data_IF_972179043121
#
_entry.id   IF_972179043121
#
_cell.length_a   1.000
_cell.length_b   1.000
_cell.length_c   1.000
_cell.angle_alpha   90.00
_cell.angle_beta   90.00
_cell.angle_gamma   90.00
#
_symmetry.space_group_name_H-M   'P 1'
#
loop_
_entity.id
_entity.type
_entity.pdbx_description
1 polymer ?
#
# COMPACT_ATOMS: atom_id res chain seq x y z
N UNK A 1 -43.74 47.48 -6.55
CA UNK A 1 -44.11 46.18 -7.08
C UNK A 1 -43.18 45.59 -7.47
N UNK A 2 -42.24 46.01 -8.69
CA UNK A 2 -40.94 45.25 -9.30
C UNK A 2 -40.04 45.41 -7.93
N UNK A 3 -39.83 45.67 -7.12
CA UNK A 3 -38.84 45.96 -6.00
C UNK A 3 -39.12 44.03 -5.14
N UNK A 4 -40.06 44.38 -5.07
CA UNK A 4 -40.42 43.14 -4.23
C UNK A 4 -40.25 41.53 -4.75
N UNK A 5 -40.63 42.06 -6.07
CA UNK A 5 -40.00 40.53 -6.76
C UNK A 5 -38.84 39.96 -6.90
N UNK A 6 -38.01 41.35 -6.91
CA UNK A 6 -36.32 41.44 -7.14
C UNK A 6 -36.06 40.52 -6.10
N UNK A 7 -36.23 40.59 -4.85
CA UNK A 7 -35.66 40.50 -3.51
C UNK A 7 -35.96 38.91 -3.25
N UNK A 8 -37.06 38.81 -3.52
CA UNK A 8 -37.62 37.38 -3.75
C UNK A 8 -37.01 35.98 -4.84
N UNK A 9 -36.28 36.85 -5.96
CA UNK A 9 -35.80 35.88 -6.54
C UNK A 9 -34.24 35.79 -6.13
N UNK A 10 -33.75 36.75 -6.25
CA UNK A 10 -32.33 36.56 -4.92
C UNK A 10 -32.17 36.24 -3.69
N UNK A 11 -33.56 35.75 -3.12
CA UNK A 11 -33.59 35.25 -1.53
C UNK A 11 -33.52 33.44 -2.31
N UNK A 12 -34.09 33.50 -3.18
CA UNK A 12 -33.94 31.83 -3.65
C UNK A 12 -33.27 31.73 -4.49
N UNK A 13 -32.63 32.11 -5.49
CA UNK A 13 -31.00 32.01 -5.60
C UNK A 13 -30.36 31.96 -4.50
N UNK A 14 -29.99 32.28 -3.63
CA UNK A 14 -29.17 32.16 -2.40
C UNK A 14 -29.66 30.68 -1.48
N UNK A 15 -31.11 30.89 -1.41
CA UNK A 15 -30.76 29.27 -0.90
C UNK A 15 -31.22 28.18 -1.90
N UNK A 16 -30.86 27.97 -2.59
CA UNK A 16 -31.46 27.03 -3.82
C UNK A 16 -29.53 27.10 -4.23
N UNK A 17 -28.36 27.69 -3.98
CA UNK A 17 -27.19 27.56 -3.61
C UNK A 17 -26.57 27.55 -2.64
N UNK A 18 -27.02 27.76 -1.68
CA UNK A 18 -26.65 27.53 -0.31
C UNK A 18 -27.57 25.93 0.16
N UNK A 19 -28.18 25.79 -0.80
CA UNK A 19 -29.01 24.33 -0.46
C UNK A 19 -27.98 23.21 -0.67
N UNK A 20 -27.42 23.77 -2.03
CA UNK A 20 -26.51 22.98 -3.31
C UNK A 20 -25.01 23.06 -2.62
N UNK A 21 -24.47 24.05 -1.58
CA UNK A 21 -23.35 24.07 -1.36
C UNK A 21 -23.24 22.90 -0.02
N UNK A 22 -24.69 22.75 0.76
CA UNK A 22 -24.92 21.49 1.56
C UNK A 22 -24.94 20.09 1.26
N UNK A 23 -25.53 20.05 0.05
CA UNK A 23 -25.47 18.94 -0.49
C UNK A 23 -23.81 18.45 -1.05
N UNK A 24 -23.41 19.61 -1.48
CA UNK A 24 -22.16 18.96 -1.96
C UNK A 24 -21.01 18.70 -1.10
N UNK A 25 -21.24 19.84 0.52
CA UNK A 25 -20.29 19.98 1.96
C UNK A 25 -21.10 18.10 2.35
N UNK A 26 -21.62 17.73 2.28
CA UNK A 26 -22.13 16.33 3.16
C UNK A 26 -21.76 15.31 2.10
N UNK A 27 -21.86 15.23 0.45
CA UNK A 27 -20.72 14.50 -0.08
C UNK A 27 -19.82 14.05 0.39
N UNK A 28 -19.47 15.30 0.00
CA UNK A 28 -17.51 15.63 0.29
C UNK A 28 -16.94 14.67 1.78
N UNK A 29 -17.81 15.11 2.34
CA UNK A 29 -17.57 14.89 4.41
C UNK A 29 -17.72 12.77 3.81
N UNK A 30 -18.76 12.71 3.38
CA UNK A 30 -19.43 10.97 3.63
C UNK A 30 -17.89 10.54 2.89
N UNK A 31 -17.10 11.20 1.44
CA UNK A 31 -16.61 10.37 1.02
C UNK A 31 -15.11 10.48 2.01
N UNK A 32 -14.59 11.54 2.63
CA UNK A 32 -13.89 11.80 3.48
C UNK A 32 -14.09 11.19 4.77
N UNK A 33 -15.01 10.36 5.20
CA UNK A 33 -15.25 9.81 6.00
C UNK A 33 -15.12 8.14 5.57
N UNK A 34 -15.54 8.08 5.03
CA UNK A 34 -15.19 6.50 4.05
C UNK A 34 -13.78 6.25 3.62
N UNK A 35 -12.94 7.06 3.68
CA UNK A 35 -11.66 7.04 3.10
C UNK A 35 -10.74 6.43 4.44
N UNK A 36 -11.43 7.85 5.53
CA UNK A 36 -10.80 7.79 6.77
C UNK A 36 -10.96 6.64 7.76
N UNK A 37 -12.15 6.20 7.33
CA UNK A 37 -12.49 4.55 7.88
C UNK A 37 -11.75 3.26 7.27
N UNK A 38 -11.37 3.81 6.17
CA UNK A 38 -10.43 2.78 5.45
C UNK A 38 -9.40 2.77 5.97
N UNK A 39 -8.74 3.77 5.60
CA UNK A 39 -7.49 3.99 6.75
C UNK A 39 -7.17 3.70 7.99
N UNK A 40 -8.73 4.30 9.01
CA UNK A 40 -8.08 3.46 9.85
C UNK A 40 -8.29 2.09 10.27
N UNK A 41 -9.24 1.54 9.04
CA UNK A 41 -9.06 0.23 9.12
C UNK A 41 -7.57 -0.47 8.63
N UNK A 42 -7.39 0.13 7.62
CA UNK A 42 -6.02 -0.51 7.55
C UNK A 42 -4.78 0.00 8.59
N UNK A 43 -4.76 0.98 9.50
CA UNK A 43 -4.04 1.67 11.12
C UNK A 43 -4.41 0.29 11.24
N UNK A 44 -5.22 0.28 12.00
CA UNK A 44 -6.01 -1.21 12.91
C UNK A 44 -5.37 -2.19 12.75
N UNK A 45 -5.66 -2.69 10.99
CA UNK A 45 -5.37 -4.47 10.74
C UNK A 45 -3.88 -4.12 11.11
N UNK A 46 -2.95 -2.76 10.68
CA UNK A 46 -1.59 -2.99 10.58
C UNK A 46 -1.40 -3.18 12.27
N UNK A 47 -2.03 -2.35 12.80
CA UNK A 47 -1.59 -2.60 14.73
C UNK A 47 -1.65 -3.95 15.20
N UNK A 48 -2.97 -4.22 14.96
CA UNK A 48 -3.49 -5.48 15.21
C UNK A 48 -2.42 -6.69 14.93
N UNK A 49 -2.15 -6.83 13.43
CA UNK A 49 -0.71 -7.60 13.07
C UNK A 49 0.60 -7.39 13.31
N UNK A 50 0.96 -6.11 13.51
CA UNK A 50 2.14 -5.68 14.48
C UNK A 50 2.19 -6.64 15.86
N UNK A 51 1.28 -6.53 16.36
CA UNK A 51 1.18 -7.11 17.72
C UNK A 51 1.12 -9.06 17.45
N UNK A 52 0.90 -9.68 16.39
CA UNK A 52 1.00 -10.93 16.01
C UNK A 52 2.34 -11.28 15.22
N UNK A 53 2.91 -10.40 14.72
CA UNK A 53 4.16 -10.78 14.26
C UNK A 53 3.84 -11.59 12.63
N UNK A 54 3.38 -11.14 11.72
CA UNK A 54 3.25 -12.37 10.58
C UNK A 54 2.97 -11.28 9.32
N UNK A 55 2.87 -9.67 9.25
CA UNK A 55 3.11 -9.25 8.18
C UNK A 55 4.08 -8.15 8.16
N UNK A 56 4.98 -7.86 7.30
CA UNK A 56 5.60 -6.55 7.03
C UNK A 56 5.33 -5.32 5.11
N UNK A 57 5.39 -4.49 5.88
CA UNK A 57 5.66 -3.63 4.66
C UNK A 57 6.91 -3.61 3.77
N UNK A 58 6.42 -3.04 2.32
CA UNK A 58 7.82 -2.71 1.42
C UNK A 58 6.86 -1.50 0.48
N UNK A 59 7.80 -0.94 -0.06
CA UNK A 59 7.56 -0.12 -1.06
C UNK A 59 8.80 0.25 -1.61
N UNK A 60 8.72 -0.09 -3.21
CA UNK A 60 9.32 0.44 -4.62
C UNK A 60 9.01 1.63 -4.89
N UNK A 61 10.13 2.54 -5.00
CA UNK A 61 10.11 3.71 -5.94
C UNK A 61 10.98 3.79 -6.54
N UNK A 62 9.87 4.24 -8.05
CA UNK A 62 9.81 3.83 -9.23
C UNK A 62 11.45 4.81 -10.07
N UNK A 63 11.71 5.69 -9.32
CA UNK A 63 12.95 6.79 -9.66
C UNK A 63 13.97 6.49 -9.37
N UNK A 64 13.93 5.43 -8.10
CA UNK A 64 15.66 5.47 -7.13
C UNK A 64 15.90 4.09 -7.53
N UNK A 65 14.73 2.82 -7.57
CA UNK A 65 14.94 1.76 -8.03
C UNK A 65 15.09 1.52 -6.17
N UNK A 66 15.08 2.14 -5.19
CA UNK A 66 15.10 1.23 -3.88
C UNK A 66 13.91 1.02 -3.45
N UNK A 67 14.23 -0.25 -2.39
CA UNK A 67 13.09 -0.42 -1.91
C UNK A 67 13.15 -0.10 -0.31
N UNK A 68 12.21 1.02 0.32
CA UNK A 68 11.88 1.00 1.11
C UNK A 68 11.41 -0.24 2.36
N UNK A 69 11.79 -1.32 3.13
CA UNK A 69 11.47 -2.33 3.90
C UNK A 69 10.99 -1.97 5.26
N UNK A 70 9.63 -1.94 6.05
CA UNK A 70 9.86 -2.14 7.49
C UNK A 70 10.51 -2.86 8.27
N UNK A 71 10.74 -1.99 9.59
CA UNK A 71 11.17 -3.30 10.65
C UNK A 71 10.88 -4.63 10.62
N UNK A 72 9.66 -5.25 10.38
CA UNK A 72 9.43 -6.76 10.29
C UNK A 72 9.65 -7.08 9.18
N UNK A 73 10.20 -6.56 8.01
CA UNK A 73 10.63 -7.17 6.89
C UNK A 73 12.09 -7.45 6.77
N UNK A 74 12.79 -6.52 7.63
CA UNK A 74 14.13 -6.50 8.19
C UNK A 74 14.29 -7.89 9.01
N UNK A 75 13.60 -8.24 9.88
CA UNK A 75 13.45 -9.28 10.80
C UNK A 75 12.94 -10.51 9.91
N UNK A 76 12.19 -10.59 8.66
CA UNK A 76 12.18 -12.30 8.30
C UNK A 76 12.89 -12.25 7.62
N UNK A 77 13.85 -11.12 7.19
CA UNK A 77 14.97 -11.64 6.14
C UNK A 77 16.35 -11.78 7.32
N UNK A 78 16.07 -11.73 8.38
CA UNK A 78 17.30 -12.24 9.35
C UNK A 78 18.44 -10.73 9.20
N UNK A 79 18.03 -9.95 8.62
CA UNK A 79 18.97 -8.78 8.14
C UNK A 79 19.14 -7.57 9.18
N UNK A 80 20.04 -7.25 9.25
CA UNK A 80 20.52 -5.90 10.08
C UNK A 80 20.10 -4.57 9.52
N UNK A 81 19.49 -4.10 10.32
CA UNK A 81 18.33 -2.42 9.93
C UNK A 81 19.90 -1.64 9.75
N UNK A 82 21.14 -1.65 10.49
CA UNK A 82 22.42 -1.37 10.04
C UNK A 82 22.82 -0.81 8.55
N UNK A 83 22.22 -1.89 7.81
CA UNK A 83 23.04 -2.04 6.51
C UNK A 83 22.10 -1.28 5.77
N UNK A 84 20.83 -0.49 5.94
CA UNK A 84 20.30 0.29 5.49
C UNK A 84 19.19 -0.06 4.21
N UNK A 85 18.65 0.53 3.18
CA UNK A 85 17.34 0.00 2.38
C UNK A 85 18.21 -0.95 1.43
N UNK A 86 17.81 -2.15 0.73
CA UNK A 86 18.78 -2.23 -0.34
C UNK A 86 18.12 -1.79 -2.07
N UNK A 87 18.37 -1.83 -2.43
CA UNK A 87 18.24 -1.35 -4.21
C UNK A 87 17.28 -2.84 -4.12
N UNK A 88 16.25 -2.50 -5.66
CA UNK A 88 15.33 -3.41 -5.65
C UNK A 88 16.33 -4.87 -6.36
N UNK A 89 17.17 -4.75 -6.87
CA UNK A 89 17.85 -5.88 -7.70
C UNK A 89 18.21 -6.75 -6.96
N UNK A 90 18.55 -5.90 -5.31
CA UNK A 90 18.77 -7.10 -3.97
C UNK A 90 18.24 -7.56 -3.53
N UNK A 91 17.07 -6.83 -3.37
CA UNK A 91 16.31 -6.82 -2.57
C UNK A 91 15.51 -8.77 -3.04
N UNK A 92 15.28 -8.94 -4.88
CA UNK A 92 14.82 -9.77 -5.50
C UNK A 92 15.71 -10.84 -5.28
N UNK A 93 17.02 -10.67 -5.01
CA UNK A 93 17.97 -11.85 -4.84
C UNK A 93 17.69 -12.37 -3.37
N UNK A 94 16.73 -12.06 -2.16
CA UNK A 94 16.47 -12.61 -1.60
C UNK A 94 15.36 -13.79 -1.54
N UNK A 95 15.19 -13.63 -2.56
CA UNK A 95 13.89 -14.88 -3.61
C UNK A 95 14.04 -16.03 -3.80
N UNK A 96 14.04 -17.15 -3.45
CA UNK A 96 14.40 -18.30 -3.59
C UNK A 96 14.44 -18.19 -5.38
N UNK A 97 15.63 -19.43 -5.73
CA UNK A 97 16.29 -18.65 -7.29
C UNK A 97 15.48 -19.49 -8.00
N UNK A 98 13.97 -20.05 -7.96
CA UNK A 98 12.88 -21.25 -8.53
C UNK A 98 12.26 -19.40 -8.80
N UNK A 99 11.85 -19.18 -7.52
CA UNK A 99 10.98 -17.61 -7.49
C UNK A 99 10.87 -16.53 -8.01
N UNK A 100 12.76 -16.55 -8.29
CA UNK A 100 12.59 -15.19 -8.64
C UNK A 100 12.36 -14.64 -10.05
N UNK A 101 12.23 -15.29 -10.97
CA UNK A 101 11.28 -15.17 -12.06
C UNK A 101 10.56 -14.75 -12.16
N UNK A 102 9.64 -15.06 -11.45
CA UNK A 102 8.14 -14.91 -11.22
C UNK A 102 7.81 -13.39 -10.35
N UNK A 103 9.19 -13.01 -9.32
CA UNK A 103 9.02 -11.63 -8.82
C UNK A 103 9.51 -10.93 -9.67
N UNK A 104 10.26 -11.07 -10.29
CA UNK A 104 10.77 -10.17 -11.40
C UNK A 104 9.80 -9.80 -12.73
N UNK A 105 9.27 -10.38 -13.14
CA UNK A 105 8.10 -10.28 -14.16
C UNK A 105 6.64 -9.46 -13.92
N UNK A 106 6.71 -10.09 -12.04
CA UNK A 106 5.26 -8.81 -11.53
C UNK A 106 6.01 -7.87 -11.33
N UNK A 107 6.83 -7.28 -11.06
CA UNK A 107 7.47 -6.31 -10.65
C UNK A 107 7.46 -5.43 -11.37
N UNK A 108 8.21 -5.82 -13.15
CA UNK A 108 8.17 -5.59 -14.10
C UNK A 108 7.25 -4.86 -14.63
N UNK A 109 6.03 -5.78 -14.35
CA UNK A 109 4.28 -5.66 -15.02
C UNK A 109 3.92 -4.43 -14.05
N UNK A 110 4.25 -4.31 -12.98
CA UNK A 110 3.82 -3.45 -12.29
C UNK A 110 4.70 -1.92 -12.43
N UNK A 111 5.73 -2.17 -12.60
CA UNK A 111 6.06 -0.73 -12.69
C UNK A 111 5.89 -0.35 -14.32
N UNK A 112 6.01 -0.96 -15.20
CA UNK A 112 5.98 -0.95 -16.63
C UNK A 112 4.41 0.01 -17.23
N UNK A 113 3.53 -1.89 -16.56
CA UNK A 113 1.94 -1.21 -16.77
C UNK A 113 1.20 -0.93 -15.74
N UNK A 114 1.75 -0.54 -14.85
CA UNK A 114 0.70 -0.29 -13.54
C UNK A 114 -0.58 -1.19 -12.92
N UNK A 115 0.11 -2.60 -13.29
CA UNK A 115 -0.72 -4.15 -12.97
C UNK A 115 -0.23 -4.20 -11.51
N UNK A 116 -1.52 -4.56 -10.19
CA UNK A 116 -1.30 -5.19 -9.37
C UNK A 116 -0.85 -6.24 -9.00
N UNK A 117 -0.60 -7.00 -8.58
CA UNK A 117 -0.09 -8.42 -8.18
C UNK A 117 -0.75 -9.20 -6.86
N UNK A 118 -0.47 -10.36 -6.61
CA UNK A 118 -0.08 -11.08 -5.82
C UNK A 118 0.39 -12.67 -6.02
N UNK A 119 1.34 -12.69 -5.14
CA UNK A 119 1.84 -14.53 -5.62
C UNK A 119 2.47 -14.20 -3.77
N UNK A 120 2.34 -16.32 -4.64
CA UNK A 120 3.28 -17.30 -3.31
C UNK A 120 4.56 -17.52 -3.65
N UNK A 121 5.77 -17.04 -2.49
CA UNK A 121 6.93 -17.18 -2.90
C UNK A 121 7.94 -17.85 -1.82
N UNK A 122 9.02 -18.15 -1.48
CA UNK A 122 10.14 -18.22 -0.42
C UNK A 122 10.57 -17.16 -0.31
N UNK A 123 10.89 -16.56 1.02
CA UNK A 123 12.30 -16.06 1.07
C UNK A 123 13.55 -16.35 1.55
N UNK A 124 14.93 -16.85 1.15
CA UNK A 124 16.21 -16.41 1.83
C UNK A 124 16.52 -15.79 2.68
N UNK A 125 16.44 -16.22 3.85
CA UNK A 125 17.28 -15.22 5.16
C UNK A 125 18.64 -15.02 4.93
N UNK A 126 19.02 -14.22 5.67
CA UNK A 126 21.11 -14.23 5.63
C UNK A 126 21.29 -15.39 6.06
N UNK A 127 20.78 -16.32 6.91
CA UNK A 127 20.77 -17.01 7.35
C UNK A 127 20.33 -18.89 6.67
N UNK A 128 19.63 -18.39 5.49
CA UNK A 128 19.88 -19.33 4.66
C UNK A 128 18.53 -19.98 5.12
N UNK A 129 17.63 -19.97 5.86
CA UNK A 129 16.46 -20.26 6.47
C UNK A 129 14.98 -20.04 5.42
N UNK A 130 14.38 -20.56 4.68
CA UNK A 130 13.09 -20.63 3.92
C UNK A 130 12.15 -19.97 4.78
N UNK A 131 11.86 -18.93 4.74
CA UNK A 131 10.41 -18.33 4.56
C UNK A 131 9.17 -18.53 3.72
N UNK A 132 8.14 -18.63 3.28
CA UNK A 132 7.04 -18.99 3.11
C UNK A 132 6.45 -17.47 3.04
N UNK A 133 6.11 -17.10 2.49
CA UNK A 133 5.40 -15.39 2.38
C UNK A 133 4.46 -15.86 1.02
N UNK A 134 3.47 -14.74 1.28
CA UNK A 134 2.48 -14.18 0.56
C UNK A 134 2.56 -12.81 -0.17
N UNK A 135 3.55 -12.50 -0.95
CA UNK A 135 3.24 -10.90 -1.39
C UNK A 135 2.23 -10.48 -2.42
N UNK A 136 1.64 -8.96 -2.08
CA UNK A 136 1.10 -8.20 -2.28
C UNK A 136 2.00 -6.81 -2.80
N UNK A 137 1.59 -7.05 -4.41
CA UNK A 137 1.92 -5.67 -4.39
C UNK A 137 0.75 -4.26 -5.54
N UNK A 138 0.52 -3.43 -5.02
CA UNK A 138 -0.58 -1.98 -5.58
C UNK A 138 0.33 -0.90 -6.46
N UNK A 139 0.16 -0.90 -7.43
CA UNK A 139 0.89 0.51 -8.41
C UNK A 139 0.03 2.08 -8.08
N UNK A 140 1.11 2.83 -7.65
CA UNK A 140 0.70 3.74 -7.60
C UNK A 140 1.13 4.95 -8.71
N UNK A 141 -0.12 5.32 -9.09
CA UNK A 141 0.29 6.38 -10.74
C UNK A 141 0.16 7.54 -10.24
N UNK A 142 0.89 7.99 -11.04
CA UNK A 142 0.92 10.26 -11.21
C UNK A 142 -0.27 10.50 -12.10
N UNK A 143 -0.76 11.59 -11.86
CA UNK A 143 -2.21 12.07 -12.11
C UNK A 143 -1.84 12.38 -14.05
N UNK A 144 -0.59 11.70 -14.30
CA UNK A 144 -0.40 11.96 -16.17
C UNK A 144 -0.72 10.32 -15.95
N UNK A 145 -0.89 9.10 -15.82
CA UNK A 145 -0.52 8.34 -16.15
C UNK A 145 0.53 7.53 -15.49
N UNK A 146 1.45 8.04 -15.41
CA UNK A 146 2.97 7.59 -15.25
C UNK A 146 2.95 6.74 -13.47
N UNK A 147 3.74 5.52 -13.49
CA UNK A 147 3.97 4.93 -12.37
C UNK A 147 4.69 5.79 -11.36
N UNK A 148 4.07 6.14 -10.07
CA UNK A 148 5.01 6.32 -9.35
C UNK A 148 6.04 5.65 -8.20
N UNK A 149 5.62 4.04 -8.03
CA UNK A 149 6.03 3.40 -7.14
C UNK A 149 4.93 2.11 -7.03
N UNK A 150 5.55 1.22 -6.13
CA UNK A 150 5.17 -0.24 -5.76
C UNK A 150 4.37 -0.15 -4.56
N UNK A 151 3.50 0.09 -3.67
CA UNK A 151 3.33 -0.04 -2.60
C UNK A 151 2.94 -1.38 -2.11
N UNK A 152 3.36 -2.21 -1.12
CA UNK A 152 3.15 -3.53 -0.44
C UNK A 152 3.26 -4.60 0.64
N UNK A 153 2.84 -6.03 0.82
CA UNK A 153 3.20 -5.94 1.88
C UNK A 153 3.89 -7.82 1.47
N UNK A 154 4.46 -8.64 2.79
CA UNK A 154 4.82 -9.55 3.17
C UNK A 154 3.35 -10.31 4.24
N UNK A 155 2.83 -11.36 3.54
CA UNK A 155 2.03 -12.17 5.03
C UNK A 155 3.39 -13.45 5.30
N UNK A 156 3.81 -13.66 6.59
CA UNK A 156 4.19 -14.90 7.01
C UNK A 156 3.30 -15.77 6.71
N UNK A 157 3.45 -17.30 6.20
CA UNK A 157 3.20 -17.81 5.74
C UNK A 157 3.43 -19.29 6.71
N UNK A 158 4.72 -19.09 7.55
CA UNK A 158 5.41 -20.01 8.15
C UNK A 158 4.05 -20.64 9.62
N UNK A 159 4.17 -22.02 9.67
CA UNK A 159 3.68 -22.17 10.84
C UNK A 159 4.18 -22.08 12.14
N UNK A 160 3.49 -21.97 13.36
CA UNK A 160 4.20 -22.03 15.06
C UNK A 160 5.14 -22.64 15.20
N UNK A 161 5.50 -23.92 14.70
CA UNK A 161 6.50 -25.05 14.88
C UNK A 161 7.66 -24.70 14.41
N UNK A 162 7.55 -24.40 13.01
CA UNK A 162 8.54 -24.19 12.04
C UNK A 162 9.39 -22.98 12.98
N UNK A 163 8.79 -21.71 13.07
CA UNK A 163 9.08 -20.63 14.00
C UNK A 163 10.24 -21.10 15.11
N UNK A 164 9.59 -22.04 16.01
CA UNK A 164 10.43 -22.72 17.76
C UNK A 164 11.65 -23.50 17.00
N UNK A 165 12.37 -23.80 16.17
CA UNK A 165 12.82 -24.44 16.15
C UNK A 165 14.30 -23.42 14.54
N UNK A 166 14.17 -22.26 14.37
CA UNK A 166 15.36 -21.82 14.06
C UNK A 166 15.97 -20.69 14.61
#
# INVERSE_FOLDING_TARGET
>A
MVSSYVSYILAFVLFVATLYLLLRLQTTRADLQAVRIELDRCQLTLELSEDVGRFGSWHVDAKSNLVEWSDYVFDMHERRRSLGQPPLENAIQYYHPDDRPTVRDAVSLALDEGMDFEYRARILTENGNELPVLSRGTCQIYGDGAVLGIFGCFVDLSTPEERRFG
#
